data_IF_100712001152
#
_entry.id   IF_100712001152
#
_cell.length_a   1.000
_cell.length_b   1.000
_cell.length_c   1.000
_cell.angle_alpha   90.00
_cell.angle_beta   90.00
_cell.angle_gamma   90.00
#
_symmetry.space_group_name_H-M   'P 1'
#
loop_
_entity.id
_entity.type
_entity.pdbx_description
1 polymer ?
#
# COMPACT_ATOMS: atom_id res chain seq x y z
N UNK A 1 2.85 -26.03 -2.60
CA UNK A 1 2.77 -24.37 -2.17
C UNK A 1 1.67 -24.50 -0.73
N UNK A 2 1.84 -23.79 0.26
CA UNK A 2 0.91 -23.68 1.06
C UNK A 2 -0.42 -22.53 0.79
N UNK A 3 0.01 -21.89 0.30
CA UNK A 3 -1.53 -20.22 -0.13
C UNK A 3 -1.21 -19.67 -1.07
N UNK A 4 -2.44 -19.73 -1.88
CA UNK A 4 -2.78 -19.43 -3.10
C UNK A 4 -3.79 -17.35 -2.90
N UNK A 5 -3.32 -16.65 -3.40
CA UNK A 5 -4.22 -15.53 -2.98
C UNK A 5 -4.38 -14.88 -4.55
N UNK A 6 -5.67 -14.15 -4.52
CA UNK A 6 -5.72 -14.02 -5.98
C UNK A 6 -6.75 -12.29 -4.96
N UNK A 7 -6.11 -11.38 -5.30
CA UNK A 7 -6.42 -9.89 -4.56
C UNK A 7 -5.94 -8.52 -4.74
N UNK A 8 -6.35 -7.74 -4.71
CA UNK A 8 -6.14 -6.81 -4.87
C UNK A 8 -6.95 -6.11 -6.08
N UNK A 9 -6.31 -4.76 -6.75
CA UNK A 9 -6.95 -3.89 -7.35
C UNK A 9 -6.24 -5.08 -8.99
N UNK A 10 -5.26 -5.76 -9.08
CA UNK A 10 -4.37 -6.35 -9.99
C UNK A 10 -5.28 -8.28 -9.95
N UNK A 11 -5.14 -8.58 -8.91
CA UNK A 11 -5.52 -9.87 -9.22
C UNK A 11 -7.19 -10.23 -9.16
N UNK A 12 -7.69 -9.65 -8.08
CA UNK A 12 -9.42 -9.26 -7.39
C UNK A 12 -10.46 -8.49 -8.57
N UNK A 13 -9.73 -8.70 -9.94
CA UNK A 13 -10.69 -7.90 -11.13
C UNK A 13 -11.68 -8.85 -11.62
N UNK A 14 -12.64 -8.92 -11.88
CA UNK A 14 -13.76 -9.98 -12.55
C UNK A 14 -13.59 -10.96 -12.97
N UNK A 15 -13.03 -10.86 -14.32
CA UNK A 15 -12.21 -11.79 -15.43
C UNK A 15 -11.42 -12.75 -14.90
N UNK A 16 -10.65 -12.31 -13.72
CA UNK A 16 -9.57 -13.09 -13.39
C UNK A 16 -10.22 -13.84 -12.28
N UNK A 17 -11.33 -13.68 -11.50
CA UNK A 17 -11.56 -14.36 -10.66
C UNK A 17 -13.06 -15.59 -11.46
N UNK A 18 -13.51 -15.03 -13.01
CA UNK A 18 -14.21 -16.00 -13.59
C UNK A 18 -13.74 -16.79 -14.32
N UNK A 19 -12.12 -16.40 -14.52
CA UNK A 19 -11.52 -17.44 -14.92
C UNK A 19 -10.66 -18.52 -13.94
N UNK A 20 -10.89 -17.94 -12.85
CA UNK A 20 -10.23 -18.76 -11.58
C UNK A 20 -11.42 -19.62 -11.42
N UNK A 21 -12.89 -19.23 -11.21
CA UNK A 21 -13.89 -20.06 -11.51
C UNK A 21 -13.52 -21.43 -11.95
N UNK A 22 -13.94 -21.12 -13.45
CA UNK A 22 -13.63 -21.87 -14.95
C UNK A 22 -12.87 -22.91 -14.53
N UNK A 23 -11.50 -22.54 -13.84
CA UNK A 23 -10.57 -23.76 -13.76
C UNK A 23 -11.04 -24.66 -12.61
N UNK A 24 -11.77 -24.10 -11.26
CA UNK A 24 -12.05 -24.56 -10.30
C UNK A 24 -13.45 -25.07 -10.05
N UNK A 25 -14.32 -25.37 -10.98
CA UNK A 25 -15.54 -25.56 -11.39
C UNK A 25 -15.59 -27.47 -11.43
N UNK A 26 -15.97 -27.97 -10.40
CA UNK A 26 -16.38 -29.15 -10.65
C UNK A 26 -14.73 -30.02 -9.80
N UNK A 27 -14.22 -29.08 -9.65
CA UNK A 27 -12.66 -29.65 -8.99
C UNK A 27 -12.70 -29.39 -7.20
N UNK A 28 -11.61 -29.46 -6.41
CA UNK A 28 -11.64 -29.34 -5.34
C UNK A 28 -9.77 -28.80 -4.92
N UNK A 29 -9.68 -27.77 -4.03
CA UNK A 29 -8.48 -26.97 -3.41
C UNK A 29 -7.81 -28.27 -2.77
N UNK A 30 -8.32 -29.49 -2.41
CA UNK A 30 -7.99 -30.28 -1.86
C UNK A 30 -8.69 -30.14 -0.02
N UNK A 31 -7.86 -31.40 0.63
CA UNK A 31 -8.19 -31.04 2.24
C UNK A 31 -6.66 -30.98 2.93
N UNK A 32 -6.22 -30.74 2.27
CA UNK A 32 -4.33 -30.39 2.97
C UNK A 32 -4.23 -28.93 3.23
N UNK A 33 -2.63 -28.97 3.03
CA UNK A 33 -2.27 -27.63 3.94
C UNK A 33 -2.64 -26.39 3.05
N UNK A 34 -2.69 -26.77 1.81
CA UNK A 34 -3.21 -25.31 0.83
C UNK A 34 -4.18 -24.90 1.08
N UNK A 35 -4.32 -23.73 0.67
CA UNK A 35 -5.67 -23.00 1.02
C UNK A 35 -5.55 -21.64 0.12
N UNK A 36 -6.58 -21.42 -0.48
CA UNK A 36 -7.12 -20.24 -1.47
C UNK A 36 -7.92 -19.48 -1.01
N UNK A 37 -7.37 -18.12 -1.32
CA UNK A 37 -8.35 -16.97 -0.76
C UNK A 37 -8.73 -15.84 -1.75
N UNK A 38 -10.07 -15.38 -2.01
CA UNK A 38 -10.08 -14.58 -3.31
C UNK A 38 -10.80 -13.43 -2.70
N UNK A 39 -10.54 -12.05 -2.85
CA UNK A 39 -10.64 -10.97 -2.43
C UNK A 39 -11.25 -10.27 -3.71
N UNK A 40 -12.52 -9.71 -4.06
CA UNK A 40 -13.00 -8.97 -5.24
C UNK A 40 -12.66 -7.76 -5.05
N UNK A 41 -12.48 -7.02 -5.96
CA UNK A 41 -11.49 -5.98 -6.26
C UNK A 41 -12.41 -4.74 -5.95
N UNK A 42 -13.95 -5.30 -5.96
CA UNK A 42 -14.85 -4.38 -5.58
C UNK A 42 -16.68 -4.43 -5.38
N UNK A 43 -17.16 -3.91 -4.42
CA UNK A 43 -18.66 -4.71 -4.91
C UNK A 43 -19.56 -5.02 -5.57
N UNK A 44 -19.23 -4.14 -6.64
CA UNK A 44 -19.83 -4.42 -7.71
C UNK A 44 -19.57 -5.83 -8.59
N UNK A 45 -18.39 -5.72 -8.45
CA UNK A 45 -17.90 -7.49 -8.99
C UNK A 45 -17.62 -8.04 -8.31
N UNK A 46 -18.14 -8.54 -6.49
CA UNK A 46 -18.34 -9.44 -6.06
C UNK A 46 -19.91 -9.71 -6.28
N UNK A 47 -20.70 -8.30 -6.46
CA UNK A 47 -21.86 -9.03 -6.70
C UNK A 47 -22.59 -9.74 -7.66
N UNK A 48 -21.63 -9.34 -8.72
CA UNK A 48 -21.87 -9.88 -10.20
C UNK A 48 -21.28 -11.42 -10.22
N UNK A 49 -20.46 -11.53 -9.47
CA UNK A 49 -20.25 -13.11 -9.11
C UNK A 49 -20.88 -14.03 -8.25
N UNK A 50 -21.83 -13.23 -7.45
CA UNK A 50 -22.78 -14.33 -6.71
C UNK A 50 -24.16 -14.37 -7.64
N UNK A 51 -24.29 -13.20 -8.56
CA UNK A 51 -25.32 -13.21 -9.38
C UNK A 51 -25.37 -14.63 -10.61
N UNK A 52 -24.27 -14.08 -11.00
CA UNK A 52 -23.14 -15.36 -12.51
C UNK A 52 -23.26 -16.92 -11.46
N UNK A 53 -23.17 -17.01 -10.27
CA UNK A 53 -22.66 -18.44 -9.92
C UNK A 53 -21.36 -18.98 -9.54
N UNK A 54 -20.62 -17.60 -9.79
CA UNK A 54 -19.36 -17.83 -9.88
C UNK A 54 -18.44 -17.64 -8.69
N UNK A 55 -18.81 -17.46 -7.13
CA UNK A 55 -19.01 -17.46 -5.99
C UNK A 55 -19.04 -18.55 -5.64
N UNK A 56 -20.47 -19.05 -6.47
CA UNK A 56 -20.32 -20.60 -5.48
C UNK A 56 -19.86 -21.70 -6.13
N UNK A 57 -19.38 -21.53 -7.33
CA UNK A 57 -18.61 -22.80 -7.80
C UNK A 57 -17.01 -22.70 -6.79
N UNK A 58 -16.44 -21.26 -7.02
CA UNK A 58 -15.01 -21.18 -6.10
C UNK A 58 -15.68 -21.97 -5.06
N UNK A 59 -16.91 -21.52 -4.06
CA UNK A 59 -16.84 -21.67 -2.52
C UNK A 59 -16.71 -23.39 -2.15
N UNK A 60 -17.56 -24.00 -3.63
CA UNK A 60 -17.84 -25.38 -3.84
C UNK A 60 -16.51 -26.14 -4.11
N UNK A 61 -15.90 -25.61 -4.85
CA UNK A 61 -14.26 -26.16 -4.99
C UNK A 61 -13.31 -25.74 -3.12
N UNK A 62 -13.70 -25.38 -2.32
CA UNK A 62 -13.12 -24.98 -1.14
C UNK A 62 -12.41 -23.97 -0.85
N UNK A 63 -12.79 -22.75 -2.06
CA UNK A 63 -11.78 -21.44 -1.97
C UNK A 63 -12.68 -20.73 -1.27
N UNK A 64 -11.65 -19.64 -0.59
CA UNK A 64 -11.99 -18.64 0.94
C UNK A 64 -13.03 -17.16 -0.04
N UNK A 65 -13.99 -17.10 -0.11
CA UNK A 65 -14.11 -15.78 -0.32
C UNK A 65 -14.49 -14.91 0.58
N UNK A 66 -13.45 -13.82 0.62
CA UNK A 66 -13.48 -12.78 1.19
C UNK A 66 -14.44 -11.58 0.65
N UNK A 67 -14.79 -10.52 1.76
CA UNK A 67 -14.98 -9.07 1.61
C UNK A 67 -13.91 -8.04 0.53
N UNK A 68 -14.01 -7.30 -0.36
CA UNK A 68 -13.63 -6.29 -0.74
C UNK A 68 -12.66 -5.34 0.01
N UNK A 69 -11.47 -6.33 0.57
CA UNK A 69 -10.49 -5.56 1.29
C UNK A 69 -8.79 -5.28 0.25
N UNK A 70 -7.98 -4.61 0.12
CA UNK A 70 -7.17 -4.73 0.38
C UNK A 70 -6.12 -5.57 0.80
N UNK A 71 -6.06 -6.03 2.17
CA UNK A 71 -5.92 -6.66 3.10
C UNK A 71 -3.94 -7.56 2.74
N UNK A 72 -4.33 -8.48 1.55
CA UNK A 72 -3.20 -9.24 1.74
C UNK A 72 -2.28 -8.28 1.06
N UNK A 73 -2.35 -7.25 0.22
CA UNK A 73 -1.39 -6.34 -0.46
C UNK A 73 -0.28 -5.70 0.31
N UNK A 74 -0.76 -5.41 1.79
CA UNK A 74 -0.34 -5.00 2.98
C UNK A 74 -0.05 -5.36 3.94
N UNK A 75 -0.34 -6.81 3.59
CA UNK A 75 0.18 -7.88 5.58
C UNK A 75 -0.96 -7.93 6.42
N UNK A 76 -2.08 -7.71 6.04
CA UNK A 76 -3.17 -7.40 6.91
C UNK A 76 -4.28 -8.77 6.53
N UNK A 77 -4.34 -9.06 6.92
CA UNK A 77 -5.36 -10.74 6.46
C UNK A 77 -4.49 -11.59 5.43
N UNK A 78 -4.26 -12.91 5.61
CA UNK A 78 -4.12 -14.28 5.17
C UNK A 78 -2.81 -13.96 4.76
N UNK A 79 -2.12 -13.78 6.15
CA UNK A 79 -0.74 -13.58 5.95
C UNK A 79 -0.03 -14.90 6.38
N UNK A 80 0.63 -15.70 5.33
CA UNK A 80 1.59 -16.93 5.54
C UNK A 80 2.25 -17.80 6.97
N UNK A 81 1.60 -18.38 7.46
CA UNK A 81 2.51 -19.18 8.52
C UNK A 81 3.88 -19.08 8.58
N UNK A 82 5.03 -19.03 9.61
CA UNK A 82 6.06 -19.31 9.34
C UNK A 82 6.67 -20.55 8.53
N UNK A 83 7.57 -19.81 7.67
CA UNK A 83 8.10 -21.07 6.62
C UNK A 83 7.33 -21.02 5.55
N UNK A 84 6.09 -20.87 5.71
CA UNK A 84 5.38 -20.79 4.44
C UNK A 84 5.41 -20.06 3.08
N UNK A 85 5.11 -20.81 1.97
CA UNK A 85 4.93 -20.18 0.65
C UNK A 85 3.76 -19.98 0.14
N UNK A 86 3.40 -18.80 0.06
CA UNK A 86 2.61 -17.95 -0.49
C UNK A 86 2.49 -17.68 -2.04
N UNK A 87 1.77 -18.12 -3.15
CA UNK A 87 1.56 -17.58 -4.53
C UNK A 87 0.68 -16.51 -4.47
N UNK A 88 0.51 -15.43 -4.91
CA UNK A 88 -0.37 -14.29 -5.22
C UNK A 88 -0.30 -13.78 -6.51
N UNK A 89 -1.46 -13.50 -6.88
CA UNK A 89 -1.83 -12.46 -7.32
C UNK A 89 -2.39 -11.02 -7.03
N UNK A 90 -1.50 -10.11 -6.62
CA UNK A 90 -1.11 -9.35 -6.03
C UNK A 90 -0.72 -7.65 -6.69
N UNK A 91 -1.13 -6.53 -6.36
CA UNK A 91 -0.69 -5.58 -6.68
C UNK A 91 0.64 -5.20 -6.70
N UNK A 92 1.36 -5.88 -5.27
CA UNK A 92 2.60 -5.37 -4.79
C UNK A 92 3.69 -6.83 -4.51
N UNK A 93 4.97 -6.69 -4.66
CA UNK A 93 5.15 -8.07 -3.39
C UNK A 93 6.70 -7.13 -3.56
N UNK A 94 6.84 -6.74 -2.13
CA UNK A 94 8.35 -6.31 -1.99
C UNK A 94 8.18 -6.98 -0.50
N UNK A 95 9.77 -7.11 0.01
CA UNK A 95 10.21 -7.99 1.06
C UNK A 95 9.00 -7.41 2.87
N UNK A 96 8.50 -8.46 3.01
CA UNK A 96 8.41 -8.62 3.74
C UNK A 96 6.36 -7.96 3.81
N UNK A 97 6.06 -7.73 2.83
CA UNK A 97 4.69 -7.11 2.31
C UNK A 97 3.56 -8.00 2.46
N UNK A 98 3.88 -9.22 2.72
CA UNK A 98 2.75 -10.90 2.94
C UNK A 98 2.24 -10.58 4.40
N UNK A 99 3.33 -9.69 5.55
CA UNK A 99 2.87 -9.87 6.97
C UNK A 99 3.99 -10.37 7.69
N UNK A 100 4.77 -10.86 7.20
CA UNK A 100 5.84 -11.36 8.06
C UNK A 100 7.06 -10.12 8.76
N UNK A 101 7.16 -10.89 10.29
CA UNK A 101 8.12 -9.51 10.66
C UNK A 101 9.41 -10.53 11.12
N UNK A 102 10.00 -10.08 10.33
CA UNK A 102 11.31 -10.74 10.55
C UNK A 102 12.29 -10.48 11.79
N UNK A 103 12.20 -9.21 12.10
CA UNK A 103 12.66 -8.54 13.83
C UNK A 103 12.02 -9.78 14.55
N UNK A 104 11.19 -10.21 14.65
CA UNK A 104 10.20 -11.37 15.38
C UNK A 104 10.11 -12.74 15.17
N UNK A 105 11.28 -12.68 14.38
CA UNK A 105 12.04 -14.38 13.49
C UNK A 105 11.04 -14.76 12.86
N UNK A 106 10.11 -13.93 12.44
CA UNK A 106 9.23 -14.45 11.50
C UNK A 106 9.54 -14.72 9.81
N UNK A 107 10.01 -15.88 9.04
CA UNK A 107 10.11 -16.15 7.49
C UNK A 107 8.76 -16.74 6.95
N UNK A 108 8.73 -16.18 5.50
CA UNK A 108 7.81 -16.75 4.57
C UNK A 108 7.87 -16.25 2.97
N UNK A 109 7.98 -16.96 1.84
CA UNK A 109 8.64 -16.54 0.79
C UNK A 109 6.84 -16.75 -0.07
N UNK A 110 7.33 -15.29 -0.78
CA UNK A 110 6.02 -14.85 -1.11
C UNK A 110 6.61 -15.22 -3.11
N UNK A 111 5.57 -15.89 -3.98
CA UNK A 111 5.67 -15.52 -5.48
C UNK A 111 4.87 -14.47 -6.16
N UNK A 112 4.87 -13.77 -6.84
CA UNK A 112 3.69 -13.17 -7.82
C UNK A 112 3.14 -14.51 -9.06
N UNK A 113 1.94 -14.62 -8.81
CA UNK A 113 1.42 -15.90 -10.42
C UNK A 113 0.62 -14.76 -10.41
N UNK A 114 -0.15 -15.72 -11.76
CA UNK A 114 -1.59 -14.91 -12.23
C UNK A 114 -2.89 -15.72 -11.90
N UNK A 115 -4.26 -15.32 -11.54
CA UNK A 115 -4.70 -15.95 -11.12
C UNK A 115 -5.01 -17.18 -11.76
N UNK A 116 -4.94 -17.27 -12.92
CA UNK A 116 -5.56 -18.72 -13.38
C UNK A 116 -4.32 -19.80 -12.79
N UNK A 117 -2.94 -19.47 -12.69
CA UNK A 117 -2.37 -20.34 -12.29
C UNK A 117 -1.92 -20.58 -10.92
N UNK A 118 -2.39 -19.81 -10.30
CA UNK A 118 -2.84 -20.39 -8.80
C UNK A 118 -4.04 -20.98 -8.50
N UNK A 119 -5.47 -20.86 -9.31
CA UNK A 119 -6.52 -22.13 -9.25
C UNK A 119 -5.92 -22.86 -9.56
N UNK A 120 -4.61 -23.08 -10.76
CA UNK A 120 -4.34 -24.42 -11.50
C UNK A 120 -3.99 -24.79 -10.16
N UNK A 121 -2.72 -24.47 -9.67
CA UNK A 121 -2.36 -25.07 -8.70
C UNK A 121 -3.00 -25.17 -7.22
N UNK A 122 -4.11 -24.35 -7.05
CA UNK A 122 -5.11 -25.03 -5.80
C UNK A 122 -5.86 -26.14 -6.24
N UNK A 123 -6.34 -26.25 -7.75
CA UNK A 123 -6.95 -27.55 -8.37
C UNK A 123 -6.15 -28.79 -8.14
N UNK A 124 -4.91 -28.87 -8.17
CA UNK A 124 -4.15 -30.00 -7.78
C UNK A 124 -3.19 -30.15 -6.50
N UNK A 125 -3.85 -29.45 -5.48
CA UNK A 125 -3.54 -29.49 -3.93
C UNK A 125 -2.10 -28.88 -3.68
N UNK A 126 -1.95 -27.79 -4.16
CA UNK A 126 -1.15 -26.80 -3.64
C UNK A 126 0.31 -27.25 -4.52
N UNK A 127 0.46 -28.37 -5.77
CA UNK A 127 1.45 -28.59 -6.43
C UNK A 127 1.28 -27.42 -7.24
N UNK A 128 3.00 -26.58 -7.50
CA UNK A 128 2.73 -25.92 -8.41
C UNK A 128 1.95 -26.22 -9.60
N UNK A 129 1.16 -25.50 -10.77
CA UNK A 129 0.82 -25.98 -12.17
C UNK A 129 0.41 -24.74 -12.41
N UNK A 130 0.94 -24.60 -13.88
CA UNK A 130 0.50 -23.92 -15.26
C UNK A 130 -0.62 -23.96 -15.57
N UNK A 131 -1.54 -22.62 -15.38
CA UNK A 131 -2.75 -22.61 -16.26
C UNK A 131 -3.06 -23.11 -17.55
N UNK A 132 -2.03 -23.28 -18.37
CA UNK A 132 -1.47 -23.94 -19.99
C UNK A 132 -1.41 -25.10 -19.75
N UNK A 133 -1.01 -25.80 -18.85
CA UNK A 133 -1.36 -27.41 -18.54
C UNK A 133 -2.37 -27.66 -18.39
N UNK A 134 -3.28 -26.96 -18.33
CA UNK A 134 -4.91 -27.98 -17.97
C UNK A 134 -5.95 -27.08 -19.31
N UNK A 135 -6.70 -27.98 -19.98
CA UNK A 135 -7.80 -27.97 -20.43
C UNK A 135 -8.82 -27.58 -20.45
N UNK A 136 -8.93 -25.97 -20.33
CA UNK A 136 -10.20 -25.24 -19.98
C UNK A 136 -10.75 -24.38 -20.91
N UNK A 137 -12.13 -24.55 -21.29
CA UNK A 137 -12.88 -23.89 -21.44
C UNK A 137 -12.97 -22.54 -20.62
N UNK A 138 -12.57 -21.27 -20.99
CA UNK A 138 -13.13 -20.12 -20.29
C UNK A 138 -14.13 -19.37 -21.27
N UNK A 139 -15.16 -19.18 -20.15
CA UNK A 139 -16.49 -18.79 -20.47
C UNK A 139 -16.45 -17.10 -20.41
N UNK A 140 -15.74 -16.83 -20.24
CA UNK A 140 -15.18 -14.95 -20.11
C UNK A 140 -16.94 -14.22 -20.48
N UNK A 141 -17.25 -14.06 -19.20
CA UNK A 141 -18.88 -14.08 -19.01
C UNK A 141 -19.13 -12.23 -18.88
N UNK A 142 -19.94 -12.01 -19.89
CA UNK A 142 -19.80 -9.88 -19.66
C UNK A 142 -20.02 -9.42 -18.00
N UNK A 143 -19.37 -8.41 -18.11
CA UNK A 143 -19.58 -7.73 -16.71
C UNK A 143 -20.88 -6.63 -16.55
N UNK A 144 -21.68 -6.62 -15.73
CA UNK A 144 -22.95 -5.77 -15.91
C UNK A 144 -22.16 -4.67 -14.25
N UNK A 145 -21.95 -3.40 -14.11
CA UNK A 145 -21.86 -2.64 -13.80
C UNK A 145 -23.36 -2.70 -13.41
N UNK A 146 -23.20 -2.10 -11.32
CA UNK A 146 -24.44 -1.69 -11.09
C UNK A 146 -24.33 -0.77 -9.86
N UNK A 147 -24.73 0.11 -10.45
CA UNK A 147 -23.53 1.46 -9.28
C UNK A 147 -25.04 1.64 -8.20
N UNK A 148 -26.39 1.23 -8.04
CA UNK A 148 -26.62 1.08 -7.45
C UNK A 148 -26.83 0.71 -5.75
N UNK A 149 -25.46 0.05 -5.67
CA UNK A 149 -24.60 -0.43 -4.41
C UNK A 149 -24.04 0.19 -4.20
N UNK A 150 -23.37 1.39 -4.40
CA UNK A 150 -22.91 2.61 -3.91
C UNK A 150 -23.99 3.51 -3.24
N UNK A 151 -24.57 3.51 -4.30
CA UNK A 151 -26.11 4.37 -3.56
C UNK A 151 -26.48 4.26 -2.36
N UNK A 152 -26.43 3.02 -2.55
CA UNK A 152 -27.48 2.58 -1.09
C UNK A 152 -25.82 2.48 0.43
N UNK A 153 -25.21 2.30 -0.05
CA UNK A 153 -23.33 2.42 1.04
C UNK A 153 -22.97 3.52 1.08
N UNK A 154 -22.46 4.51 0.27
CA UNK A 154 -22.14 5.60 0.48
C UNK A 154 -22.69 6.85 -0.02
N UNK A 155 -22.27 7.78 1.23
CA UNK A 155 -22.99 9.58 1.43
C UNK A 155 -22.52 10.08 -0.30
N UNK A 156 -23.61 10.44 -1.42
CA UNK A 156 -23.37 11.52 -1.81
C UNK A 156 -23.49 12.80 -1.78
N UNK A 157 -22.58 13.42 -1.55
CA UNK A 157 -22.38 14.84 -0.95
C UNK A 157 -22.30 16.02 -2.44
N UNK A 158 -22.34 15.54 -3.34
CA UNK A 158 -22.04 16.50 -4.46
C UNK A 158 -23.29 17.33 -4.19
N UNK A 159 -22.80 18.74 -4.54
CA UNK A 159 -23.67 19.55 -4.70
C UNK A 159 -24.93 19.85 -3.82
N UNK A 160 -24.07 18.97 -2.42
CA UNK A 160 -24.77 19.40 -1.49
C UNK A 160 -23.86 20.26 0.05
N UNK A 161 -23.53 20.83 -0.31
CA UNK A 161 -22.38 21.43 0.46
C UNK A 161 -22.82 21.95 1.90
N UNK A 162 -22.35 21.32 2.84
CA UNK A 162 -23.11 22.06 4.35
C UNK A 162 -21.40 22.88 4.96
N UNK A 163 -21.50 23.92 4.72
CA UNK A 163 -19.93 24.32 4.83
C UNK A 163 -19.99 24.92 6.83
N UNK A 164 -21.07 24.95 7.40
CA UNK A 164 -21.65 25.05 8.85
C UNK A 164 -21.23 23.43 9.48
N UNK A 165 -21.19 22.42 8.75
CA UNK A 165 -21.21 21.28 9.34
C UNK A 165 -19.76 20.88 10.53
N UNK A 166 -19.95 20.76 11.75
CA UNK A 166 -19.12 20.21 12.82
C UNK A 166 -18.23 18.90 11.84
N UNK A 167 -16.90 18.89 11.92
CA UNK A 167 -15.89 17.75 11.83
C UNK A 167 -16.08 17.48 12.76
N UNK A 168 -15.99 15.85 12.80
CA UNK A 168 -15.89 14.49 13.93
C UNK A 168 -15.12 13.66 13.58
N UNK A 169 -13.84 14.16 14.02
CA UNK A 169 -12.68 13.04 14.26
C UNK A 169 -12.75 11.87 14.47
N UNK A 170 -12.69 10.91 13.81
CA UNK A 170 -12.63 9.16 14.32
C UNK A 170 -11.00 9.53 15.40
N UNK A 171 -11.28 8.59 15.79
CA UNK A 171 -9.68 8.38 17.41
C UNK A 171 -8.65 8.34 16.98
N UNK A 172 -8.05 7.56 15.29
CA UNK A 172 -6.32 8.16 14.78
C UNK A 172 -6.68 9.19 13.99
N UNK A 173 -7.31 10.08 13.51
CA UNK A 173 -7.88 10.72 12.62
C UNK A 173 -7.54 12.10 13.23
N UNK A 174 -6.22 12.88 12.80
CA UNK A 174 -5.54 14.06 13.64
C UNK A 174 -5.28 15.15 12.65
N UNK A 175 -5.57 16.16 12.74
CA UNK A 175 -5.47 17.45 11.44
C UNK A 175 -3.60 17.45 11.66
N UNK A 176 -3.84 18.90 10.63
CA UNK A 176 -2.33 18.89 10.41
C UNK A 176 -1.73 19.38 11.91
N UNK A 177 -0.27 19.39 11.92
CA UNK A 177 0.57 20.39 12.92
C UNK A 177 0.43 21.76 12.31
N UNK A 178 0.71 22.93 12.83
CA UNK A 178 0.57 23.94 12.77
C UNK A 178 2.17 23.53 12.37
N UNK A 179 2.61 24.52 11.08
CA UNK A 179 3.40 24.30 10.48
C UNK A 179 4.04 25.62 10.16
N UNK A 180 5.32 26.27 9.76
CA UNK A 180 5.82 27.94 9.51
C UNK A 180 5.35 28.33 8.31
N UNK A 181 5.02 29.19 8.29
CA UNK A 181 5.00 30.28 6.89
C UNK A 181 6.03 30.23 6.14
N UNK A 182 5.38 30.14 5.34
CA UNK A 182 7.13 29.83 3.78
C UNK A 182 7.46 31.23 3.78
N UNK A 183 8.97 31.49 3.87
CA UNK A 183 10.03 32.74 3.71
C UNK A 183 10.00 32.47 2.24
N UNK A 184 10.30 34.09 2.05
CA UNK A 184 11.36 33.76 0.22
C UNK A 184 12.17 33.14 0.71
N UNK A 185 13.52 32.99 0.86
CA UNK A 185 14.16 32.19 1.32
C UNK A 185 14.25 30.99 1.66
N UNK A 186 14.76 29.86 1.75
CA UNK A 186 14.91 28.39 2.52
C UNK A 186 15.78 28.54 2.54
N UNK A 187 16.98 28.21 4.22
CA UNK A 187 18.08 27.38 4.43
C UNK A 187 17.87 25.79 4.37
N UNK A 188 18.16 24.94 3.52
CA UNK A 188 17.70 23.64 3.97
C UNK A 188 18.75 22.72 4.03
N UNK A 189 18.99 21.97 4.88
CA UNK A 189 20.33 20.77 5.49
C UNK A 189 19.04 19.03 4.83
N UNK A 190 20.30 18.71 4.42
CA UNK A 190 19.94 16.99 3.82
C UNK A 190 20.16 16.24 4.56
N UNK A 191 18.93 16.17 5.28
CA UNK A 191 18.90 14.59 6.68
C UNK A 191 19.11 13.81 5.56
N UNK A 192 19.16 12.96 4.83
CA UNK A 192 19.35 11.67 4.88
C UNK A 192 19.38 11.56 2.72
N UNK A 193 20.55 10.85 3.07
CA UNK A 193 21.02 10.82 1.13
C UNK A 193 21.21 10.01 0.98
N UNK A 194 20.46 9.02 -0.21
CA UNK A 194 20.06 7.67 -0.35
C UNK A 194 20.75 7.88 -1.78
N UNK A 195 21.54 7.12 -2.04
CA UNK A 195 22.51 6.62 -2.94
C UNK A 195 21.81 5.38 -3.89
N UNK A 196 20.82 4.70 -3.51
CA UNK A 196 20.46 3.48 -3.98
C UNK A 196 19.72 4.35 -5.44
N UNK A 197 19.38 3.04 -6.65
CA UNK A 197 19.03 3.84 -7.69
C UNK A 197 17.84 3.41 -7.89
N UNK A 198 17.40 2.51 -6.62
CA UNK A 198 15.81 2.68 -6.39
C UNK A 198 15.25 2.79 -5.27
N UNK A 199 14.59 3.34 -4.83
CA UNK A 199 13.42 3.42 -3.67
C UNK A 199 12.13 3.18 -4.05
N UNK A 200 11.51 2.37 -2.52
CA UNK A 200 10.39 2.24 -3.11
C UNK A 200 9.53 2.96 -1.74
N UNK A 201 8.20 3.20 -2.22
CA UNK A 201 7.18 3.94 -1.23
C UNK A 201 6.96 3.35 -0.09
N UNK A 202 7.39 2.05 -0.11
CA UNK A 202 7.28 1.41 1.35
C UNK A 202 8.84 1.21 1.87
N UNK A 203 10.06 1.89 1.39
CA UNK A 203 11.07 1.98 2.21
C UNK A 203 11.01 4.16 2.61
N UNK A 204 10.17 4.36 1.84
CA UNK A 204 10.26 6.06 2.51
C UNK A 204 8.74 5.63 3.60
N UNK A 205 7.86 5.14 3.51
CA UNK A 205 6.94 5.08 4.68
C UNK A 205 6.58 3.55 4.59
N UNK A 206 6.71 2.86 5.27
CA UNK A 206 6.82 1.31 5.76
C UNK A 206 5.01 1.33 5.89
N UNK A 207 4.51 0.78 4.57
CA UNK A 207 2.33 0.49 5.02
C UNK A 207 1.61 -0.19 6.01
N UNK A 208 2.75 -1.53 5.99
CA UNK A 208 2.27 -2.33 6.96
C UNK A 208 1.74 -1.97 7.92
N UNK A 209 2.90 -1.51 8.88
CA UNK A 209 3.22 -0.37 10.31
C UNK A 209 2.57 0.46 10.17
N UNK A 210 2.21 1.26 9.57
CA UNK A 210 1.53 2.79 9.14
C UNK A 210 0.48 2.43 8.69
N UNK A 211 -0.64 1.51 8.93
CA UNK A 211 -1.98 1.69 8.68
C UNK A 211 -2.86 2.36 9.27
N UNK A 212 -2.79 2.13 10.56
CA UNK A 212 -3.36 2.84 11.38
C UNK A 212 -3.27 4.49 11.65
N UNK A 213 -2.01 5.24 11.30
CA UNK A 213 -1.83 6.13 10.94
C UNK A 213 -1.65 6.90 9.77
N UNK A 214 -2.63 6.93 8.57
CA UNK A 214 -3.11 7.30 7.47
C UNK A 214 -3.28 8.56 7.48
N UNK A 215 -3.95 8.78 8.76
CA UNK A 215 -4.93 9.96 8.61
C UNK A 215 -4.84 10.78 10.16
N UNK A 216 -3.15 10.49 10.43
CA UNK A 216 -2.54 11.02 11.44
C UNK A 216 -1.04 11.63 11.17
N UNK A 217 -1.21 12.97 10.30
CA UNK A 217 0.34 13.31 9.51
C UNK A 217 1.25 13.45 10.04
N UNK A 218 1.18 13.58 11.30
CA UNK A 218 2.57 14.04 12.72
C UNK A 218 3.03 12.74 12.75
N UNK A 219 1.82 11.35 13.19
CA UNK A 219 2.54 10.18 13.58
C UNK A 219 2.95 9.37 12.65
N UNK A 220 2.29 9.55 11.85
CA UNK A 220 2.91 8.93 10.17
C UNK A 220 4.09 8.96 9.78
N UNK A 221 4.42 10.81 10.36
CA UNK A 221 5.81 11.10 9.91
C UNK A 221 7.00 10.92 10.92
N UNK A 222 6.58 10.06 11.79
CA UNK A 222 8.06 9.49 13.15
C UNK A 222 8.13 7.63 12.06
N UNK A 223 7.94 7.82 11.26
CA UNK A 223 7.99 6.34 10.24
C UNK A 223 8.32 6.45 9.00
N UNK A 224 9.22 7.91 8.38
CA UNK A 224 9.89 8.54 7.64
C UNK A 224 10.91 7.71 7.35
N UNK A 225 11.31 7.12 6.03
CA UNK A 225 12.48 6.04 5.72
C UNK A 225 13.19 5.43 7.00
N UNK A 226 12.17 4.98 8.19
CA UNK A 226 12.46 4.26 8.95
C UNK A 226 13.30 2.69 9.09
N UNK A 227 12.81 2.25 7.72
CA UNK A 227 13.59 1.10 7.15
C UNK A 227 15.11 1.21 6.14
N UNK A 228 15.41 2.60 6.06
CA UNK A 228 16.55 2.96 4.99
C UNK A 228 17.38 3.90 5.74
N UNK A 229 16.95 4.61 6.91
CA UNK A 229 17.99 5.75 7.22
C UNK A 229 17.01 6.06 8.42
N UNK A 230 16.87 5.22 9.62
CA UNK A 230 16.09 5.10 11.25
C UNK A 230 16.95 6.42 11.98
N UNK A 231 17.73 7.23 11.49
CA UNK A 231 18.71 8.09 12.40
C UNK A 231 17.47 9.76 11.17
N UNK A 232 17.13 9.59 10.27
CA UNK A 232 16.24 10.39 9.61
C UNK A 232 15.18 11.17 10.15
N UNK A 233 14.46 10.44 11.19
CA UNK A 233 13.35 11.13 11.76
C UNK A 233 14.14 12.32 12.70
N UNK A 234 15.02 11.57 13.30
CA UNK A 234 15.85 12.41 14.72
C UNK A 234 16.73 13.51 14.24
N UNK A 235 17.05 13.54 13.04
CA UNK A 235 17.86 14.87 12.41
C UNK A 235 16.78 15.65 11.70
N UNK A 236 15.77 15.06 11.34
CA UNK A 236 14.82 16.36 10.80
C UNK A 236 14.12 16.85 11.42
N UNK A 237 13.81 16.54 13.27
CA UNK A 237 12.97 16.94 14.10
C UNK A 237 14.18 17.91 15.08
N UNK A 238 15.63 17.73 15.07
CA UNK A 238 16.72 18.96 15.56
C UNK A 238 16.73 20.12 14.42
N UNK A 239 16.22 20.15 13.22
CA UNK A 239 15.86 20.86 12.21
C UNK A 239 15.14 21.59 12.26
N UNK A 240 13.38 21.18 12.92
CA UNK A 240 12.21 22.05 13.04
C UNK A 240 12.35 22.53 14.86
N UNK A 241 13.11 22.27 15.15
CA UNK A 241 13.33 22.59 16.47
C UNK A 241 13.96 24.11 16.35
N UNK A 242 15.37 23.86 15.31
CA UNK A 242 16.10 25.22 14.96
C UNK A 242 15.14 26.08 14.25
N UNK A 243 14.12 25.86 14.00
CA UNK A 243 13.21 27.08 13.08
C UNK A 243 12.15 27.58 13.88
N UNK A 244 11.69 26.51 15.26
CA UNK A 244 10.80 26.93 16.43
C UNK A 244 11.31 28.27 16.92
N UNK A 245 12.83 27.78 17.49
CA UNK A 245 13.79 28.59 18.02
C UNK A 245 13.67 30.13 16.63
N UNK A 246 13.94 30.03 15.75
CA UNK A 246 13.78 31.08 14.89
C UNK A 246 12.26 32.24 14.94
N UNK A 247 11.40 31.23 14.77
CA UNK A 247 10.17 31.89 15.26
C UNK A 247 9.64 32.39 16.59
N UNK A 248 10.56 31.71 17.12
CA UNK A 248 10.25 32.41 19.05
C UNK A 248 11.12 33.50 19.18
N UNK A 249 11.76 34.18 18.08
CA UNK A 249 13.16 35.23 18.38
C UNK A 249 14.27 34.40 19.03
N UNK A 250 14.32 33.43 19.25
CA UNK A 250 15.73 32.61 19.86
C UNK A 250 16.81 32.78 18.93
N UNK A 251 18.32 32.87 19.83
CA UNK A 251 19.29 33.19 19.12
C UNK A 251 19.79 31.83 18.49
N UNK A 252 19.70 31.55 17.32
CA UNK A 252 19.82 30.39 16.36
C UNK A 252 21.82 29.74 16.48
N UNK A 253 21.90 28.29 16.33
CA UNK A 253 23.05 27.98 16.21
C UNK A 253 24.29 28.92 15.31
N UNK A 254 25.43 28.91 16.01
CA UNK A 254 26.35 29.37 15.44
C UNK A 254 26.99 28.82 14.08
N UNK A 255 26.62 27.39 14.62
CA UNK A 255 26.75 26.84 12.63
C UNK A 255 25.69 26.89 11.81
N UNK A 256 24.19 27.21 12.02
CA UNK A 256 23.72 27.73 11.07
C UNK A 256 23.78 29.07 10.42
N UNK A 257 24.26 29.93 11.15
CA UNK A 257 24.55 31.47 10.87
C UNK A 257 25.64 31.67 10.45
N UNK A 258 26.78 30.71 10.67
CA UNK A 258 28.08 30.59 9.57
C UNK A 258 27.73 30.08 7.81
N UNK A 259 26.38 29.13 7.79
CA UNK A 259 26.62 28.66 6.78
C UNK A 259 25.28 29.58 6.16
N UNK A 260 24.35 30.21 6.76
CA UNK A 260 23.82 31.32 6.16
C UNK A 260 24.91 32.22 5.38
N UNK A 261 25.61 32.76 6.38
CA UNK A 261 26.40 34.09 5.69
C UNK A 261 27.77 33.38 4.34
N UNK A 262 28.12 32.14 4.77
CA UNK A 262 28.21 31.58 3.57
C UNK A 262 27.87 31.76 2.12
N UNK A 263 26.93 30.99 2.47
CA UNK A 263 25.79 31.01 0.91
C UNK A 263 25.10 32.28 0.90
N UNK A 264 25.05 32.98 1.16
CA UNK A 264 24.27 35.10 1.30
C UNK A 264 25.77 35.50 0.35
N UNK A 265 26.96 35.47 0.69
CA UNK A 265 27.91 35.92 0.36
C UNK A 265 28.50 35.62 -1.06
N UNK A 266 28.17 33.84 -0.98
CA UNK A 266 28.47 33.43 -2.31
C UNK A 266 27.73 34.12 -3.49
N UNK A 267 25.92 34.20 -3.25
CA UNK A 267 25.45 34.74 -3.76
C UNK A 267 25.55 35.99 -4.32
N UNK A 268 26.07 36.91 -3.51
CA UNK A 268 26.71 38.21 -3.63
C UNK A 268 27.97 38.14 -4.69
N UNK A 269 28.38 37.35 -5.33
CA UNK A 269 29.37 37.29 -5.59
C UNK A 269 29.06 36.79 -7.66
N UNK A 270 27.99 35.55 -7.52
CA UNK A 270 27.57 35.71 -8.45
C UNK A 270 26.31 36.25 -9.38
N UNK A 271 25.91 37.49 -8.40
CA UNK A 271 25.09 38.39 -9.19
C UNK A 271 25.84 39.96 -9.33
N UNK A 272 27.50 39.91 -9.31
CA UNK A 272 27.70 41.21 -10.31
C UNK A 272 28.14 40.71 -11.58
N UNK A 273 27.61 41.10 -12.85
CA UNK A 273 27.34 41.32 -14.20
C UNK A 273 28.73 41.82 -14.12
N UNK A 274 30.29 41.17 -14.25
CA UNK A 274 31.46 41.78 -15.01
C UNK A 274 31.42 42.18 -16.21
N UNK A 275 30.93 43.46 -16.69
CA UNK A 275 30.83 44.41 -17.08
C UNK A 275 32.20 43.85 -18.07
N UNK A 276 32.30 43.63 -19.57
CA UNK A 276 33.31 43.92 -20.20
C UNK A 276 33.78 44.84 -20.50
N UNK A 277 35.00 45.76 -20.10
CA UNK A 277 35.26 47.04 -20.46
C UNK A 277 35.44 46.88 -22.44
#
# INVERSE_FOLDING_TARGET
>A
MDQGEIAGCAGGTFDNICAAADILRGKSCGNGVFTLSIYPGSMPALAELYKNGRASDLVNAGAIMRECFCGPCFGAGDCPANGEFSVRHTTRNFPNREGSKPGEGQMSSVALMDARSIAATAANGGKLTAATDLDVEYTNPEYHYNASLYEKRVYNGWGKAEPDAELRFGPNIKDWPEMPALTNDLLVKVCSYITDPVTTTDELIPSGETSSYRSNPERLSEFALSRRDPQYVGRSKEMRAIERDREAGKALPEEVLNVYAALTLSLIHISEPTRPE
#
